data_IF_931135299350
#
_entry.id   IF_931135299350
#
_cell.length_a   1.000
_cell.length_b   1.000
_cell.length_c   1.000
_cell.angle_alpha   90.00
_cell.angle_beta   90.00
_cell.angle_gamma   90.00
#
_symmetry.space_group_name_H-M   'P 1'
#
loop_
_entity.id
_entity.type
_entity.pdbx_description
1 polymer ?
#
# COMPACT_ATOMS: atom_id res chain seq x y z
N UNK A 1 18.30 -5.39 21.19
CA UNK A 1 19.25 -4.92 20.66
C UNK A 1 20.18 -3.45 20.61
N UNK A 2 21.20 -2.98 21.13
CA UNK A 2 21.45 -2.27 20.55
C UNK A 2 22.29 -1.64 19.90
N UNK A 3 21.16 -0.82 18.73
CA UNK A 3 21.58 -0.14 17.51
C UNK A 3 21.78 1.19 17.70
N UNK A 4 22.57 1.69 17.11
CA UNK A 4 23.19 3.21 17.69
C UNK A 4 23.49 3.98 16.14
N UNK A 5 22.72 5.32 16.00
CA UNK A 5 22.76 6.27 14.82
C UNK A 5 23.61 6.16 14.51
N UNK A 6 23.94 6.83 12.97
CA UNK A 6 24.90 7.10 12.10
C UNK A 6 25.32 8.66 11.88
N UNK A 7 25.68 9.21 12.85
CA UNK A 7 25.38 10.72 12.46
C UNK A 7 27.01 11.03 12.17
N UNK A 8 28.06 10.96 12.11
CA UNK A 8 29.25 11.02 11.43
C UNK A 8 29.95 9.97 10.41
N UNK A 9 30.54 10.68 9.67
CA UNK A 9 31.74 10.14 8.37
C UNK A 9 32.60 8.64 9.08
N UNK A 10 33.17 9.14 10.21
CA UNK A 10 33.93 7.59 10.78
C UNK A 10 32.69 6.25 11.02
N UNK A 11 31.85 6.69 11.89
CA UNK A 11 30.41 5.58 11.70
C UNK A 11 30.14 4.72 10.26
N UNK A 12 29.70 5.88 9.54
CA UNK A 12 29.80 5.33 7.87
C UNK A 12 31.45 4.56 7.96
N UNK A 13 32.08 4.81 7.66
CA UNK A 13 33.69 4.27 7.27
C UNK A 13 33.48 2.79 8.32
N UNK A 14 33.32 2.60 9.65
CA UNK A 14 33.08 1.50 10.55
C UNK A 14 31.90 0.72 9.98
N UNK A 15 30.76 1.23 9.30
CA UNK A 15 29.40 0.31 8.82
C UNK A 15 30.40 -0.69 7.85
N UNK A 16 30.20 -1.83 8.87
CA UNK A 16 29.99 -3.03 7.75
C UNK A 16 29.01 -3.83 7.53
N UNK A 17 28.80 -4.23 5.94
CA UNK A 17 27.37 -4.90 5.59
C UNK A 17 27.88 -6.50 6.20
N UNK A 18 26.63 -7.13 6.86
CA UNK A 18 26.91 -8.73 6.83
C UNK A 18 27.14 -9.10 5.47
N UNK A 19 28.35 -9.92 5.50
CA UNK A 19 29.19 -10.90 4.40
C UNK A 19 28.27 -11.70 4.25
N UNK A 20 27.12 -12.23 4.55
CA UNK A 20 26.50 -13.48 4.41
C UNK A 20 24.75 -13.00 4.54
N UNK A 21 24.76 -11.49 3.99
CA UNK A 21 23.31 -11.37 3.84
C UNK A 21 22.64 -11.92 2.86
N UNK A 22 21.20 -12.67 3.15
CA UNK A 22 20.72 -13.59 2.66
C UNK A 22 19.70 -12.80 1.50
N UNK A 23 19.04 -11.30 2.15
CA UNK A 23 18.45 -10.69 1.28
C UNK A 23 19.35 -9.13 1.26
N UNK A 24 18.53 -8.45 0.00
CA UNK A 24 19.67 -7.11 0.23
C UNK A 24 18.63 -5.79 0.29
N UNK A 25 17.71 -5.82 1.09
CA UNK A 25 16.48 -4.83 1.70
C UNK A 25 16.95 -4.70 2.92
N UNK A 26 16.85 -3.44 3.39
CA UNK A 26 16.93 -3.17 4.62
C UNK A 26 15.91 -3.50 6.08
N UNK A 27 16.62 -3.65 7.40
CA UNK A 27 15.95 -4.34 8.14
C UNK A 27 15.37 -3.27 9.50
N UNK A 28 14.95 -3.17 10.11
CA UNK A 28 14.31 -2.50 10.86
C UNK A 28 15.55 -1.65 11.84
N UNK A 29 16.39 -2.42 12.21
CA UNK A 29 17.76 -1.57 12.86
C UNK A 29 18.83 -0.79 12.02
N UNK A 30 18.88 -1.26 10.58
CA UNK A 30 19.24 -0.10 9.46
C UNK A 30 18.43 1.00 9.39
N UNK A 31 17.30 0.89 9.02
CA UNK A 31 15.93 1.88 9.11
C UNK A 31 16.18 3.09 9.93
N UNK A 32 16.12 2.16 11.16
CA UNK A 32 16.06 3.14 12.42
C UNK A 32 17.77 3.74 12.65
N UNK A 33 18.52 3.21 12.28
CA UNK A 33 19.88 3.61 12.74
C UNK A 33 20.41 4.64 11.91
N UNK A 34 19.70 4.73 10.39
CA UNK A 34 19.96 6.08 9.62
C UNK A 34 20.78 5.48 8.07
N UNK A 35 21.50 4.39 8.48
CA UNK A 35 22.14 3.87 7.27
C UNK A 35 21.69 3.71 6.32
N UNK A 36 20.61 3.94 5.92
CA UNK A 36 19.83 3.95 4.58
C UNK A 36 19.55 5.57 4.29
N UNK A 37 20.32 6.68 5.35
CA UNK A 37 19.90 7.92 4.50
C UNK A 37 21.02 8.60 3.59
N UNK A 38 20.95 9.61 2.91
CA UNK A 38 21.96 10.21 1.85
C UNK A 38 23.20 10.62 2.59
N UNK A 39 24.17 10.34 2.25
CA UNK A 39 25.49 10.83 2.70
C UNK A 39 25.85 12.07 3.01
N UNK A 40 25.25 12.83 2.00
CA UNK A 40 24.93 14.00 2.56
C UNK A 40 24.49 14.76 3.98
N UNK A 41 23.48 14.23 4.51
CA UNK A 41 23.00 14.55 5.52
C UNK A 41 23.70 14.18 6.79
N UNK A 42 24.82 13.05 6.73
CA UNK A 42 26.13 12.69 7.42
C UNK A 42 26.69 13.60 7.30
N UNK A 43 27.15 14.32 6.34
CA UNK A 43 28.17 15.63 5.72
C UNK A 43 27.69 16.69 6.63
N UNK A 44 26.58 17.09 6.66
CA UNK A 44 25.44 18.58 7.24
C UNK A 44 25.69 18.06 8.68
N UNK A 45 25.24 17.33 9.04
CA UNK A 45 25.20 17.01 10.71
C UNK A 45 26.49 16.92 11.34
N UNK A 46 27.55 16.85 10.44
CA UNK A 46 29.28 16.71 11.32
C UNK A 46 29.46 18.31 10.98
N UNK A 47 29.28 19.01 9.80
CA UNK A 47 29.89 20.08 9.75
C UNK A 47 29.00 21.18 10.63
N UNK A 48 27.48 20.96 10.96
CA UNK A 48 26.77 21.63 12.18
C UNK A 48 27.50 21.01 13.69
N UNK A 49 27.95 20.49 13.84
CA UNK A 49 28.57 19.44 14.89
C UNK A 49 29.90 20.39 15.16
N UNK A 50 30.78 20.34 14.45
CA UNK A 50 32.25 21.49 14.24
C UNK A 50 31.83 23.01 14.63
N UNK A 51 30.72 22.96 14.07
CA UNK A 51 30.38 24.39 14.23
C UNK A 51 29.58 24.63 15.23
N UNK A 52 29.45 23.67 16.12
CA UNK A 52 28.58 24.01 17.46
C UNK A 52 27.11 24.21 17.16
N UNK A 53 26.67 23.77 16.05
CA UNK A 53 24.88 24.12 15.82
C UNK A 53 24.51 22.92 14.82
N UNK A 54 24.75 21.98 15.84
CA UNK A 54 24.08 20.10 15.43
C UNK A 54 22.48 20.43 16.02
N UNK A 55 22.39 20.61 17.06
CA UNK A 55 21.11 20.98 17.87
C UNK A 55 20.27 22.36 17.99
N UNK A 56 20.53 23.00 17.02
CA UNK A 56 20.08 24.14 16.64
C UNK A 56 18.70 24.08 16.64
N UNK A 57 17.56 24.96 17.28
CA UNK A 57 15.90 24.18 17.73
C UNK A 57 15.60 24.93 15.86
N UNK A 58 14.96 23.79 15.16
CA UNK A 58 14.12 24.32 14.00
C UNK A 58 12.61 23.73 13.87
N UNK A 59 12.05 24.25 12.83
CA UNK A 59 10.46 23.58 12.43
C UNK A 59 11.23 23.04 11.05
N UNK A 60 10.44 21.99 11.21
CA UNK A 60 10.69 21.52 9.30
C UNK A 60 8.91 20.68 9.11
N UNK A 61 8.78 21.46 7.58
CA UNK A 61 7.58 21.12 7.01
C UNK A 61 7.88 20.35 5.84
N UNK A 62 6.66 19.55 5.72
CA UNK A 62 6.76 18.49 4.51
C UNK A 62 5.35 18.40 3.58
N UNK A 63 5.87 18.49 2.61
CA UNK A 63 4.31 18.55 1.52
C UNK A 63 4.95 17.81 0.65
N UNK A 64 4.04 17.09 -0.19
CA UNK A 64 3.88 16.41 -1.34
C UNK A 64 3.71 17.09 -3.07
N UNK A 65 4.67 17.16 -3.73
CA UNK A 65 4.06 17.95 -5.35
C UNK A 65 2.95 17.66 -6.13
N UNK A 66 2.29 16.79 -6.02
CA UNK A 66 0.76 16.56 -6.36
C UNK A 66 0.04 15.99 -5.47
N UNK A 67 -1.98 16.13 -5.46
CA UNK A 67 -2.74 15.38 -4.37
C UNK A 67 -2.34 13.97 -4.02
N UNK A 68 -3.12 13.32 -3.12
CA UNK A 68 -3.14 12.49 -2.40
C UNK A 68 -3.83 11.66 -1.55
N UNK A 69 -3.74 10.54 -0.82
CA UNK A 69 -3.91 10.19 0.59
C UNK A 69 -2.88 9.96 1.23
N UNK A 70 -2.32 10.76 2.70
CA UNK A 70 -1.46 10.62 3.71
C UNK A 70 -1.72 9.09 3.66
N UNK A 71 -0.71 8.31 3.72
CA UNK A 71 0.03 6.96 3.96
C UNK A 71 1.15 6.80 4.37
N UNK A 72 1.89 6.33 5.54
CA UNK A 72 3.29 6.00 6.44
C UNK A 72 3.47 6.73 7.27
N UNK A 73 2.58 7.60 7.97
CA UNK A 73 2.44 8.60 9.28
C UNK A 73 3.14 7.83 10.57
N UNK A 74 2.42 6.32 10.30
CA UNK A 74 2.36 5.66 11.60
C UNK A 74 4.50 5.10 11.88
N UNK A 75 4.71 4.83 10.48
CA UNK A 75 6.42 4.48 10.66
C UNK A 75 7.33 5.60 10.78
N UNK A 76 6.33 7.13 10.37
CA UNK A 76 7.32 8.45 10.91
C UNK A 76 7.10 7.97 12.20
N UNK A 77 6.20 8.50 13.04
CA UNK A 77 5.97 8.22 14.31
C UNK A 77 6.39 7.17 15.10
N UNK A 78 7.09 6.01 14.58
CA UNK A 78 7.66 4.93 15.13
C UNK A 78 9.02 5.46 15.38
N UNK A 79 9.68 5.94 14.11
CA UNK A 79 11.05 6.72 14.41
C UNK A 79 11.55 7.43 14.92
N UNK A 80 10.37 8.60 15.36
CA UNK A 80 10.79 9.68 15.97
C UNK A 80 10.49 9.88 17.69
N UNK A 81 9.24 8.73 18.04
CA UNK A 81 8.65 8.70 19.42
C UNK A 81 9.76 8.50 20.78
N UNK A 82 10.76 7.79 20.81
CA UNK A 82 12.36 7.96 21.79
C UNK A 82 12.99 9.48 21.54
N UNK A 83 12.81 10.32 20.65
CA UNK A 83 13.57 11.48 20.37
C UNK A 83 12.83 12.69 21.00
N UNK A 84 13.87 13.78 21.46
CA UNK A 84 12.99 14.99 22.13
C UNK A 84 12.59 15.92 20.96
N UNK A 85 11.37 15.44 19.66
CA UNK A 85 10.84 16.58 18.85
C UNK A 85 9.17 16.62 19.28
N UNK A 86 8.76 17.40 18.60
CA UNK A 86 7.65 17.58 18.49
C UNK A 86 7.14 17.25 17.19
N UNK A 87 5.70 16.67 16.97
CA UNK A 87 5.50 15.87 15.64
C UNK A 87 3.88 16.47 15.08
N UNK A 88 3.82 16.90 14.04
CA UNK A 88 2.01 17.04 13.65
C UNK A 88 2.16 16.89 12.21
N UNK A 89 0.78 15.92 12.08
CA UNK A 89 0.30 15.55 10.76
C UNK A 89 -0.74 15.66 10.67
N UNK A 90 -1.30 15.53 9.01
CA UNK A 90 -2.72 15.33 8.93
C UNK A 90 -2.66 13.75 9.07
N UNK A 91 -3.87 13.16 9.66
CA UNK A 91 -4.96 11.91 10.38
C UNK A 91 -4.39 10.83 8.96
N UNK A 92 -3.59 9.80 9.09
CA UNK A 92 -3.41 9.07 8.29
C UNK A 92 -4.62 8.68 7.33
N UNK A 93 -4.54 8.49 6.54
CA UNK A 93 -5.71 8.19 5.10
C UNK A 93 -6.88 9.73 4.71
N UNK A 94 -6.15 10.93 5.46
CA UNK A 94 -6.41 11.81 5.40
C UNK A 94 -5.87 12.46 3.65
N UNK A 95 -6.84 13.38 2.88
CA UNK A 95 -6.75 13.98 1.58
C UNK A 95 -5.71 14.70 1.43
N UNK A 96 -5.21 15.26 0.33
CA UNK A 96 -3.95 16.57 0.40
C UNK A 96 -4.01 16.90 -0.63
N UNK A 97 -3.99 18.48 -0.73
CA UNK A 97 -3.12 18.93 -2.03
C UNK A 97 -2.15 19.14 -1.93
N UNK A 98 -1.89 19.57 -3.39
CA UNK A 98 -0.27 19.85 -4.00
C UNK A 98 0.07 21.03 -3.16
N UNK A 99 1.20 20.74 -2.45
CA UNK A 99 2.16 21.91 -1.41
C UNK A 99 1.22 21.95 -0.42
N UNK A 100 0.55 21.62 0.29
CA UNK A 100 -0.44 20.97 1.12
C UNK A 100 0.85 20.88 2.47
N UNK A 101 0.82 21.24 3.46
CA UNK A 101 1.39 20.83 4.75
C UNK A 101 1.16 19.67 5.22
N UNK A 102 1.67 18.21 4.86
CA UNK A 102 1.26 16.97 5.28
C UNK A 102 1.67 16.44 6.96
N UNK A 103 2.88 17.08 6.98
CA UNK A 103 3.73 16.52 8.73
C UNK A 103 4.88 18.57 8.85
N UNK A 104 4.81 18.49 10.12
CA UNK A 104 5.22 19.61 10.58
C UNK A 104 6.42 18.96 11.69
N UNK A 105 7.35 19.11 11.94
CA UNK A 105 8.39 18.45 12.92
C UNK A 105 9.23 19.85 13.66
N UNK A 106 9.20 19.94 14.60
CA UNK A 106 10.38 20.90 15.34
C UNK A 106 11.08 20.09 16.44
N UNK A 107 12.39 20.85 16.63
CA UNK A 107 13.37 19.79 17.69
C UNK A 107 14.56 20.57 17.26
N UNK A 108 15.48 20.19 18.06
CA UNK A 108 17.01 19.99 18.00
C UNK A 108 17.29 19.31 16.05
N UNK A 109 18.08 19.91 15.08
CA UNK A 109 18.64 19.35 13.96
C UNK A 109 18.98 18.22 13.66
N UNK A 110 19.74 18.29 14.85
CA UNK A 110 20.67 16.80 15.66
C UNK A 110 19.54 15.26 15.55
N UNK A 111 18.41 16.14 15.85
CA UNK A 111 17.60 14.65 16.20
C UNK A 111 16.99 14.03 15.09
N UNK A 112 16.65 14.63 14.01
CA UNK A 112 15.94 14.17 12.76
C UNK A 112 16.21 14.52 11.47
N UNK A 113 17.58 15.30 11.40
CA UNK A 113 18.10 15.77 9.82
C UNK A 113 18.77 14.90 9.29
N UNK A 114 19.46 13.85 9.87
CA UNK A 114 19.24 13.14 9.54
C UNK A 114 18.82 11.68 8.63
N UNK A 115 17.72 11.71 9.14
CA UNK A 115 16.69 10.72 8.91
C UNK A 115 15.69 11.00 7.61
N UNK A 116 16.03 12.25 7.40
CA UNK A 116 14.77 12.61 6.04
C UNK A 116 14.29 11.86 4.48
N UNK A 117 15.83 11.12 4.28
CA UNK A 117 15.56 9.82 2.88
C UNK A 117 14.84 9.02 3.76
N UNK A 118 14.84 8.37 5.08
CA UNK A 118 13.98 7.68 5.78
C UNK A 118 12.62 8.26 5.46
N UNK A 119 11.97 9.37 6.18
CA UNK A 119 10.77 10.07 6.58
C UNK A 119 10.50 9.71 5.35
N UNK A 120 10.91 10.60 4.24
CA UNK A 120 10.37 11.35 3.07
C UNK A 120 10.28 9.42 1.97
N UNK A 121 10.76 8.68 2.06
CA UNK A 121 10.99 7.10 2.06
C UNK A 121 9.02 6.64 2.38
N UNK A 122 9.15 6.66 3.69
CA UNK A 122 8.07 5.89 4.32
C UNK A 122 6.72 6.95 4.43
N UNK A 123 6.91 8.03 3.43
CA UNK A 123 5.60 8.81 3.10
C UNK A 123 5.20 9.11 1.26
N UNK A 124 6.33 8.69 0.98
CA UNK A 124 6.05 9.18 -0.28
C UNK A 124 5.77 7.90 -1.20
N UNK A 125 6.16 6.65 -1.22
CA UNK A 125 5.48 5.45 -1.83
C UNK A 125 4.13 5.38 -1.00
N UNK A 126 4.35 4.81 0.38
CA UNK A 126 2.91 4.75 0.79
C UNK A 126 1.76 5.50 0.59
N UNK A 127 2.12 7.24 -0.03
CA UNK A 127 0.83 7.74 -0.14
C UNK A 127 0.69 7.33 -1.49
N UNK A 128 1.85 6.89 -2.43
CA UNK A 128 1.25 6.85 -3.69
C UNK A 128 0.67 5.75 -3.85
N UNK A 129 0.50 4.44 -3.05
CA UNK A 129 -0.06 3.39 -3.04
C UNK A 129 -1.45 3.41 -2.45
N UNK A 130 -1.55 4.16 -1.55
CA UNK A 130 -2.72 4.75 -0.82
C UNK A 130 -3.74 5.19 -1.41
N UNK A 131 -3.25 6.28 -2.63
CA UNK A 131 -3.78 7.38 -3.43
C UNK A 131 -4.30 6.08 -4.44
N UNK A 132 -3.68 5.24 -5.37
CA UNK A 132 -4.69 4.73 -5.75
C UNK A 132 -5.13 3.52 -5.67
N UNK A 133 -5.20 2.92 -4.43
CA UNK A 133 -5.90 1.94 -3.81
C UNK A 133 -7.52 3.06 -3.48
N UNK A 134 -7.51 4.04 -3.10
CA UNK A 134 -8.46 5.36 -2.85
C UNK A 134 -8.95 5.63 -4.26
N UNK A 135 -8.40 5.35 -5.35
CA UNK A 135 -9.06 5.83 -6.92
C UNK A 135 -9.95 4.39 -7.12
N UNK A 136 -9.14 3.29 -6.90
CA UNK A 136 -9.80 1.55 -7.38
C UNK A 136 -10.91 1.77 -6.38
N UNK A 137 -10.92 1.96 -5.33
CA UNK A 137 -12.38 1.93 -4.06
C UNK A 137 -13.07 2.55 -4.18
N UNK A 138 -13.13 4.13 -4.74
CA UNK A 138 -14.02 4.79 -5.15
C UNK A 138 -14.93 4.50 -6.54
N UNK A 139 -13.58 4.20 -7.65
CA UNK A 139 -14.53 3.46 -8.79
C UNK A 139 -15.25 2.29 -8.63
N UNK A 140 -15.02 1.47 -7.58
CA UNK A 140 -15.81 0.43 -7.10
C UNK A 140 -17.50 0.43 -6.58
N UNK A 141 -17.35 2.28 -5.67
CA UNK A 141 -18.23 2.10 -4.93
C UNK A 141 -18.03 1.40 -3.39
N UNK A 142 -19.55 0.77 -3.00
CA UNK A 142 -19.55 0.23 -1.61
C UNK A 142 -19.21 -1.79 -2.47
N UNK A 143 -18.86 -1.67 -3.26
CA UNK A 143 -18.14 -2.95 -3.87
C UNK A 143 -16.78 -3.27 -3.49
N UNK A 144 -17.07 -4.53 -2.81
CA UNK A 144 -15.85 -5.01 -2.28
C UNK A 144 -14.01 -4.96 -3.17
N UNK A 145 -13.00 -4.29 -2.84
CA UNK A 145 -12.12 -4.14 -3.31
C UNK A 145 -10.93 -4.98 -2.52
N UNK A 146 -10.49 -5.73 -3.21
CA UNK A 146 -8.93 -6.84 -2.40
C UNK A 146 -7.43 -6.20 -3.07
N UNK A 147 -6.78 -5.69 -2.42
CA UNK A 147 -5.44 -5.62 -2.70
C UNK A 147 -4.92 -6.63 -2.96
N UNK A 148 -3.97 -7.08 -4.46
CA UNK A 148 -3.36 -8.29 -4.71
C UNK A 148 -2.00 -8.05 -5.35
N UNK A 149 -1.54 -6.68 -5.18
CA UNK A 149 -0.20 -6.10 -5.30
C UNK A 149 0.92 -6.79 -4.88
N UNK A 150 1.42 -7.70 -4.13
CA UNK A 150 2.18 -8.16 -3.28
C UNK A 150 3.50 -8.60 -4.24
N UNK A 151 2.61 -9.74 -5.21
CA UNK A 151 3.43 -10.27 -6.30
C UNK A 151 4.56 -8.59 -6.83
N UNK A 152 4.70 -8.23 -7.11
CA UNK A 152 5.07 -7.07 -8.01
C UNK A 152 5.75 -6.08 -7.54
N UNK A 153 6.27 -6.29 -6.35
CA UNK A 153 6.95 -5.27 -5.25
C UNK A 153 7.98 -6.42 -4.86
N UNK A 154 8.85 -5.64 -4.46
CA UNK A 154 9.93 -6.74 -3.40
C UNK A 154 9.23 -6.95 -2.07
N UNK A 155 9.88 -8.30 -1.98
CA UNK A 155 8.54 -8.99 -0.68
C UNK A 155 8.45 -8.37 0.52
N UNK A 156 10.16 -7.67 0.68
CA UNK A 156 10.22 -6.85 1.90
C UNK A 156 9.40 -5.76 2.27
N UNK A 157 8.84 -5.12 0.93
CA UNK A 157 7.92 -3.81 1.21
C UNK A 157 6.41 -4.26 0.89
N UNK A 158 6.19 -5.59 0.19
CA UNK A 158 4.73 -6.01 -0.29
C UNK A 158 4.24 -5.63 1.52
N UNK A 159 4.28 -6.28 2.35
CA UNK A 159 3.83 -5.73 3.50
C UNK A 159 3.28 -4.10 4.09
N UNK A 160 3.97 -3.55 3.52
CA UNK A 160 4.04 -2.09 3.62
C UNK A 160 3.24 -1.29 2.47
N UNK A 161 3.14 -1.95 1.28
CA UNK A 161 2.29 -1.52 0.35
C UNK A 161 0.96 -1.78 0.23
N UNK A 162 0.51 -3.16 1.08
CA UNK A 162 -0.92 -3.26 1.30
C UNK A 162 -1.60 -2.97 2.23
N UNK A 163 -0.38 -2.72 3.57
CA UNK A 163 -1.04 -1.43 4.44
C UNK A 163 -1.73 -0.20 3.97
N UNK A 164 -0.63 0.16 3.11
CA UNK A 164 -1.47 1.12 2.23
C UNK A 164 -2.35 1.62 1.62
N UNK A 165 -2.62 0.18 0.72
CA UNK A 165 -3.74 0.22 0.28
C UNK A 165 -5.59 -0.41 1.24
N UNK A 166 -4.88 -1.11 2.51
CA UNK A 166 -5.71 -1.08 2.91
C UNK A 166 -6.52 0.71 3.80
N UNK A 167 -5.32 1.97 4.08
CA UNK A 167 -5.18 3.01 4.48
C UNK A 167 -6.16 3.68 3.44
N UNK A 168 -5.86 3.24 2.14
CA UNK A 168 -6.26 3.61 0.87
C UNK A 168 -7.81 3.47 0.74
N UNK A 169 -7.87 2.64 1.68
CA UNK A 169 -9.61 1.98 1.47
C UNK A 169 -10.33 0.72 0.73
N UNK A 170 -8.74 -0.16 0.41
CA UNK A 170 -9.22 -1.09 -0.02
C UNK A 170 -10.10 -1.97 0.97
N UNK A 171 -10.86 -3.20 1.14
CA UNK A 171 -11.45 -3.54 2.21
C UNK A 171 -10.65 -5.03 2.48
N UNK A 172 -9.73 -5.87 2.01
CA UNK A 172 -9.07 -6.79 1.99
C UNK A 172 -7.58 -6.65 1.66
N UNK A 173 -6.67 -7.48 2.04
CA UNK A 173 -5.42 -7.61 1.41
C UNK A 173 -5.04 -9.08 1.21
N UNK A 174 -3.95 -9.17 0.17
CA UNK A 174 -3.53 -11.09 0.19
C UNK A 174 -2.80 -11.48 0.92
N UNK A 175 -1.28 -10.47 0.96
CA UNK A 175 -0.37 -10.80 1.95
C UNK A 175 -0.59 -10.48 3.16
N UNK A 176 -0.27 -12.07 3.34
CA UNK A 176 -0.53 -12.39 4.67
C UNK A 176 -0.14 -11.41 6.31
N UNK A 177 1.39 -11.06 6.23
CA UNK A 177 1.89 -10.20 6.50
C UNK A 177 0.85 -8.63 6.74
N UNK A 178 0.91 -8.80 5.18
CA UNK A 178 0.11 -6.79 5.61
C UNK A 178 -0.96 -7.02 5.99
N UNK A 179 -1.77 -7.66 6.04
CA UNK A 179 -3.20 -8.25 6.22
C UNK A 179 -3.13 -8.14 8.22
N UNK A 180 -2.30 -9.03 8.39
CA UNK A 180 -2.23 -8.99 9.84
C UNK A 180 -1.33 -8.55 10.61
N UNK A 181 -0.92 -6.76 9.45
CA UNK A 181 -0.13 -5.43 10.70
C UNK A 181 -1.37 -4.81 10.75
N UNK A 182 -2.50 -4.92 10.10
CA UNK A 182 -3.56 -4.05 11.03
C UNK A 182 -4.56 -4.78 11.36
N UNK A 183 -4.62 -5.49 11.77
CA UNK A 183 -4.95 -6.75 12.49
C UNK A 183 -6.23 -7.38 11.98
N UNK A 184 -6.39 -7.58 10.42
CA UNK A 184 -7.38 -8.27 9.56
C UNK A 184 -6.53 -9.49 9.15
N UNK A 185 -7.36 -10.69 8.45
CA UNK A 185 -7.31 -11.52 7.75
C UNK A 185 -6.82 -11.25 6.53
N UNK A 186 -6.05 -12.38 6.34
CA UNK A 186 -5.84 -11.93 4.88
C UNK A 186 -6.53 -12.51 3.73
N UNK A 187 -6.89 -12.56 2.44
CA UNK A 187 -8.23 -12.59 1.82
C UNK A 187 -7.72 -12.97 0.33
N UNK A 188 -7.90 -14.04 0.06
CA UNK A 188 -7.54 -14.65 -1.69
C UNK A 188 -8.38 -15.70 -1.90
N UNK A 189 -8.66 -16.00 -3.27
CA UNK A 189 -9.00 -17.35 -3.84
C UNK A 189 -7.87 -18.36 -3.87
N UNK A 190 -8.44 -19.79 -4.37
CA UNK A 190 -7.40 -20.44 -5.23
C UNK A 190 -6.74 -20.06 -6.47
N UNK A 191 -5.48 -20.41 -6.67
CA UNK A 191 -5.26 -20.00 -8.03
C UNK A 191 -5.20 -20.98 -9.00
N UNK A 192 -4.78 -20.62 -10.37
CA UNK A 192 -5.27 -21.75 -11.26
C UNK A 192 -4.20 -23.04 -11.03
N UNK A 193 -2.99 -22.98 -10.44
CA UNK A 193 -2.35 -24.36 -9.81
C UNK A 193 -2.83 -25.35 -9.86
N UNK A 194 -3.74 -25.11 -8.65
CA UNK A 194 -5.00 -26.36 -8.17
C UNK A 194 -5.74 -26.89 -9.43
N UNK A 195 -6.49 -26.22 -9.81
CA UNK A 195 -7.21 -26.36 -10.95
C UNK A 195 -6.73 -27.56 -12.30
N UNK A 196 -5.71 -26.81 -12.52
CA UNK A 196 -4.16 -27.65 -13.54
C UNK A 196 -4.28 -28.65 -12.69
N UNK A 197 -3.60 -28.91 -11.46
CA UNK A 197 -3.33 -30.33 -10.97
C UNK A 197 -4.42 -31.48 -10.50
N UNK A 198 -5.41 -30.57 -10.75
CA UNK A 198 -6.84 -31.91 -10.48
C UNK A 198 -7.35 -31.94 -11.65
N UNK A 199 -7.10 -31.34 -13.00
CA UNK A 199 -7.73 -31.65 -14.31
C UNK A 199 -8.98 -30.91 -14.30
N UNK A 200 -9.92 -30.87 -13.16
CA UNK A 200 -11.45 -30.02 -13.16
C UNK A 200 -11.80 -29.12 -12.45
N UNK A 201 -12.76 -28.71 -12.76
CA UNK A 201 -12.86 -27.21 -11.91
C UNK A 201 -14.06 -27.22 -10.52
N UNK A 202 -14.77 -28.51 -10.94
CA UNK A 202 -16.08 -29.23 -10.30
C UNK A 202 -15.43 -29.77 -9.23
N UNK A 203 -14.28 -30.51 -9.31
CA UNK A 203 -13.97 -31.70 -8.42
C UNK A 203 -13.01 -30.96 -7.58
N UNK A 204 -12.24 -29.72 -7.99
CA UNK A 204 -11.66 -28.70 -7.25
C UNK A 204 -12.12 -27.92 -6.50
N UNK A 205 -13.46 -27.93 -6.75
CA UNK A 205 -14.58 -26.53 -6.18
C UNK A 205 -15.15 -27.57 -4.90
N UNK A 206 -15.82 -28.65 -4.94
CA UNK A 206 -15.91 -30.23 -4.47
C UNK A 206 -15.41 -30.11 -3.29
N UNK A 207 -13.48 -30.55 -4.09
CA UNK A 207 -12.62 -30.77 -2.67
C UNK A 207 -12.44 -29.03 -1.71
N UNK A 208 -12.16 -28.01 -2.22
CA UNK A 208 -12.44 -26.71 -1.60
C UNK A 208 -13.61 -27.02 -0.11
N UNK A 209 -14.73 -27.44 -0.96
CA UNK A 209 -16.04 -27.12 -0.05
C UNK A 209 -15.81 -27.99 0.69
N UNK A 210 -15.50 -29.29 0.49
CA UNK A 210 -15.46 -30.07 1.50
C UNK A 210 -13.52 -29.92 2.65
N UNK A 211 -12.98 -29.60 2.71
CA UNK A 211 -11.77 -29.59 3.32
C UNK A 211 -11.20 -27.76 3.60
N UNK A 212 -11.74 -26.77 2.86
CA UNK A 212 -11.40 -25.43 3.62
C UNK A 212 -12.83 -25.60 5.21
N UNK A 213 -12.18 -24.30 5.69
CA UNK A 213 -13.21 -23.87 6.60
C UNK A 213 -14.29 -23.50 6.28
N UNK A 214 -15.58 -23.42 7.12
CA UNK A 214 -16.79 -23.38 6.74
C UNK A 214 -16.63 -22.02 6.50
N UNK A 215 -16.43 -20.89 6.97
CA UNK A 215 -16.22 -19.58 7.04
C UNK A 215 -15.16 -18.89 6.01
N UNK A 216 -14.86 -19.92 5.04
CA UNK A 216 -13.89 -19.41 3.92
C UNK A 216 -14.94 -19.43 2.76
N UNK A 217 -15.45 -18.59 2.31
CA UNK A 217 -15.72 -17.76 0.72
C UNK A 217 -15.24 -18.75 -0.40
N UNK A 218 -16.72 -19.21 -1.02
CA UNK A 218 -16.29 -20.41 -1.76
C UNK A 218 -16.18 -19.89 -3.21
N UNK A 219 -15.31 -18.99 -3.58
CA UNK A 219 -15.15 -17.78 -4.89
C UNK A 219 -14.29 -18.79 -5.63
N UNK A 220 -14.84 -19.37 -7.03
CA UNK A 220 -13.89 -20.63 -7.49
C UNK A 220 -13.65 -19.62 -8.93
N UNK A 221 -12.69 -20.15 -9.80
CA UNK A 221 -11.73 -19.37 -10.92
C UNK A 221 -12.42 -20.52 -11.34
N UNK A 222 -12.73 -19.66 -12.96
CA UNK A 222 -13.39 -20.37 -14.27
C UNK A 222 -13.00 -20.43 -15.26
N UNK A 223 -12.29 -19.43 -15.48
CA UNK A 223 -10.82 -19.31 -16.94
C UNK A 223 -9.96 -20.61 -16.90
N UNK A 224 -10.13 -21.23 -16.81
CA UNK A 224 -8.82 -22.71 -16.61
C UNK A 224 -9.08 -23.05 -17.74
N UNK A 225 -10.24 -23.94 -17.88
CA UNK A 225 -9.92 -25.05 -19.32
C UNK A 225 -11.41 -24.70 -20.22
N UNK A 226 -12.38 -23.99 -19.38
CA UNK A 226 -13.51 -23.98 -20.63
C UNK A 226 -13.67 -22.55 -20.99
N UNK A 227 -14.72 -22.28 -21.57
CA UNK A 227 -15.77 -20.99 -21.75
C UNK A 227 -15.95 -20.56 -19.97
N UNK A 228 -16.27 -19.20 -19.98
CA UNK A 228 -16.21 -18.84 -18.35
C UNK A 228 -17.77 -19.32 -18.40
N UNK A 229 -18.41 -18.90 -19.33
CA UNK A 229 -19.79 -18.85 -18.73
C UNK A 229 -21.03 -20.42 -18.63
N UNK A 230 -19.82 -21.01 -19.32
CA UNK A 230 -20.13 -22.63 -19.21
C UNK A 230 -19.73 -23.11 -18.20
N UNK A 231 -18.67 -23.08 -17.52
CA UNK A 231 -17.62 -23.20 -16.66
C UNK A 231 -18.72 -22.76 -15.15
N UNK A 232 -19.17 -21.51 -15.11
CA UNK A 232 -19.51 -20.93 -14.18
C UNK A 232 -20.92 -21.79 -13.72
N UNK A 233 -21.88 -22.16 -14.67
CA UNK A 233 -22.86 -22.95 -14.66
C UNK A 233 -22.55 -24.18 -14.23
N UNK A 234 -21.53 -25.11 -14.69
CA UNK A 234 -20.74 -26.05 -14.16
C UNK A 234 -21.06 -26.17 -12.51
N UNK A 235 -20.21 -24.92 -12.12
CA UNK A 235 -20.15 -24.87 -10.69
C UNK A 235 -21.34 -24.45 -9.99
N UNK A 236 -22.38 -23.98 -10.36
CA UNK A 236 -23.79 -23.08 -10.13
C UNK A 236 -24.41 -24.39 -9.30
N UNK A 237 -24.84 -25.50 -10.43
CA UNK A 237 -25.21 -26.92 -10.51
C UNK A 237 -24.58 -27.32 -9.54
N UNK A 238 -23.06 -27.82 -9.22
CA UNK A 238 -22.28 -28.28 -8.50
C UNK A 238 -22.03 -28.62 -7.64
N UNK A 239 -22.55 -26.94 -6.65
CA UNK A 239 -22.05 -26.79 -5.28
C UNK A 239 -23.69 -25.75 -4.95
N UNK A 240 -24.08 -25.43 -6.12
CA UNK A 240 -25.76 -24.65 -5.63
C UNK A 240 -25.23 -23.91 -4.17
N UNK A 241 -26.12 -23.94 -3.02
CA UNK A 241 -26.45 -22.78 -2.27
C UNK A 241 -24.96 -22.96 -1.86
N UNK A 242 -23.77 -23.42 -2.07
CA UNK A 242 -22.39 -23.55 -1.13
C UNK A 242 -21.44 -22.66 -2.01
N UNK A 243 -21.94 -22.42 -3.64
CA UNK A 243 -20.95 -21.51 -3.94
C UNK A 243 -21.56 -19.81 -3.73
N UNK A 244 -20.81 -18.99 -3.53
CA UNK A 244 -20.88 -17.66 -3.08
C UNK A 244 -20.30 -17.07 -4.09
N UNK A 245 -19.50 -17.64 -5.45
CA UNK A 245 -19.44 -16.43 -6.20
C UNK A 245 -17.95 -17.26 -7.15
N UNK A 246 -17.82 -16.50 -8.54
CA UNK A 246 -16.97 -16.83 -9.45
C UNK A 246 -16.13 -15.98 -9.26
N UNK A 247 -14.82 -16.32 -9.91
CA UNK A 247 -13.74 -15.41 -10.23
C UNK A 247 -13.54 -15.38 -11.57
N UNK A 248 -13.62 -14.35 -12.42
CA UNK A 248 -12.58 -14.18 -13.54
C UNK A 248 -11.70 -13.55 -13.08
N UNK A 249 -10.45 -14.33 -14.35
CA UNK A 249 -9.30 -13.47 -14.23
C UNK A 249 -8.40 -13.75 -16.27
N UNK A 250 -9.68 -13.89 -16.81
CA UNK A 250 -9.64 -13.99 -18.13
C UNK A 250 -8.31 -13.40 -19.40
N UNK A 251 -7.47 -14.30 -19.55
CA UNK A 251 -6.16 -13.74 -19.95
C UNK A 251 -6.04 -12.55 -21.19
N UNK A 252 -5.28 -11.88 -21.34
CA UNK A 252 -5.34 -10.92 -22.38
C UNK A 252 -5.56 -11.70 -23.31
N UNK A 253 -5.23 -12.77 -24.19
CA UNK A 253 -4.49 -13.48 -25.30
C UNK A 253 -6.27 -14.10 -25.75
N UNK A 254 -6.96 -13.88 -24.44
CA UNK A 254 -8.79 -14.60 -24.73
C UNK A 254 -9.65 -12.95 -24.64
N UNK A 255 -8.95 -11.83 -24.86
CA UNK A 255 -9.32 -10.39 -24.62
C UNK A 255 -9.77 -9.92 -23.32
N UNK A 256 -9.32 -10.60 -22.54
CA UNK A 256 -9.65 -10.06 -21.10
C UNK A 256 -11.23 -9.98 -20.15
N UNK A 257 -11.48 -9.84 -18.81
CA UNK A 257 -12.54 -9.73 -18.92
C UNK A 257 -13.24 -8.25 -19.26
N UNK A 258 -14.40 -8.72 -20.19
CA UNK A 258 -15.05 -8.32 -21.15
C UNK A 258 -16.43 -7.75 -19.74
N UNK A 259 -17.26 -6.39 -20.56
CA UNK A 259 -18.51 -6.10 -19.94
C UNK A 259 -19.37 -7.23 -20.53
N UNK A 260 -19.25 -7.57 -21.49
CA UNK A 260 -20.41 -8.22 -22.31
C UNK A 260 -20.38 -9.87 -21.70
N UNK A 261 -19.27 -10.54 -21.46
CA UNK A 261 -18.64 -11.28 -20.80
C UNK A 261 -19.65 -11.22 -19.32
N UNK A 262 -19.42 -10.51 -18.75
CA UNK A 262 -19.89 -10.09 -17.29
C UNK A 262 -21.44 -10.09 -17.55
N UNK A 263 -21.85 -9.64 -18.25
CA UNK A 263 -23.42 -9.14 -18.60
C UNK A 263 -24.14 -10.54 -18.79
N UNK A 264 -22.82 -11.84 -19.62
CA UNK A 264 -23.77 -12.93 -20.13
C UNK A 264 -23.60 -13.84 -19.62
N UNK A 265 -22.46 -14.02 -18.37
CA UNK A 265 -22.50 -15.01 -17.01
C UNK A 265 -23.32 -14.38 -16.42
N UNK A 266 -23.90 -13.35 -16.25
CA UNK A 266 -25.08 -12.87 -15.33
C UNK A 266 -26.50 -13.38 -15.44
N UNK A 267 -26.63 -12.90 -16.80
CA UNK A 267 -27.94 -13.54 -17.41
C UNK A 267 -28.09 -15.19 -17.58
N UNK A 268 -27.03 -15.53 -17.39
CA UNK A 268 -26.93 -17.00 -17.84
C UNK A 268 -27.74 -17.76 -16.21
N UNK A 269 -26.40 -17.36 -15.62
CA UNK A 269 -26.75 -17.58 -14.16
C UNK A 269 -28.34 -17.13 -13.55
N UNK A 270 -28.76 -16.12 -13.89
CA UNK A 270 -30.16 -15.71 -13.16
C UNK A 270 -31.11 -16.68 -14.10
N UNK A 271 -30.81 -17.10 -14.95
CA UNK A 271 -32.48 -17.60 -16.11
C UNK A 271 -32.29 -18.81 -15.60
N UNK A 272 -31.39 -19.39 -14.49
CA UNK A 272 -31.36 -20.68 -13.79
C UNK A 272 -31.49 -20.70 -12.42
N UNK A 273 -32.25 -19.33 -11.92
CA UNK A 273 -32.21 -19.03 -9.90
C UNK A 273 -31.11 -18.33 -9.89
N UNK A 274 -29.52 -18.79 -10.16
CA UNK A 274 -28.24 -18.16 -9.32
C UNK A 274 -28.05 -17.06 -9.10
N UNK A 275 -29.34 -15.96 -8.85
CA UNK A 275 -29.26 -14.83 -7.79
C UNK A 275 -27.92 -14.24 -7.39
N UNK A 276 -27.77 -15.47 -6.27
CA UNK A 276 -27.09 -15.05 -5.33
C UNK A 276 -25.59 -14.94 -5.77
N UNK A 277 -25.05 -15.74 -6.72
CA UNK A 277 -23.47 -16.14 -6.97
C UNK A 277 -22.91 -15.11 -7.89
N UNK A 278 -22.11 -14.27 -6.60
CA UNK A 278 -21.06 -13.18 -7.27
C UNK A 278 -19.99 -13.27 -8.23
N UNK A 279 -19.78 -12.30 -8.66
CA UNK A 279 -18.89 -11.94 -10.15
C UNK A 279 -17.79 -11.37 -9.25
N UNK A 280 -16.65 -12.03 -9.62
CA UNK A 280 -15.63 -11.58 -8.60
C UNK A 280 -14.59 -11.28 -9.82
N UNK A 281 -14.32 -10.02 -10.50
CA UNK A 281 -12.89 -10.16 -11.41
C UNK A 281 -11.64 -9.73 -10.73
N UNK A 282 -10.72 -10.13 -11.57
CA UNK A 282 -9.30 -9.54 -10.78
C UNK A 282 -8.68 -9.68 -12.71
N UNK A 283 -7.27 -9.25 -12.78
CA UNK A 283 -6.54 -8.97 -13.72
C UNK A 283 -6.45 -7.25 -15.01
N UNK A 284 -5.79 -6.65 -14.96
CA UNK A 284 -5.87 -5.53 -15.38
C UNK A 284 -6.70 -4.33 -15.14
N UNK A 285 -6.52 -4.65 -13.76
CA UNK A 285 -8.10 -3.74 -13.62
C UNK A 285 -7.50 -2.14 -12.84
N UNK A 286 -7.71 -0.78 -14.15
CA UNK A 286 -7.57 0.36 -13.35
C UNK A 286 -9.01 1.26 -13.23
N UNK A 287 -9.13 1.91 -12.44
CA UNK A 287 -10.05 2.53 -11.97
C UNK A 287 -11.47 2.49 -12.79
N UNK A 288 -10.81 2.85 -14.48
CA UNK A 288 -11.94 3.00 -15.71
C UNK A 288 -12.60 1.89 -15.88
N UNK A 289 -11.51 0.52 -15.71
CA UNK A 289 -12.14 -1.13 -16.38
C UNK A 289 -12.78 -0.94 -15.06
N UNK A 290 -12.86 -0.76 -13.81
CA UNK A 290 -13.22 -1.40 -12.42
C UNK A 290 -15.14 -0.62 -12.33
N UNK A 291 -15.61 0.65 -12.96
CA UNK A 291 -16.46 1.30 -13.00
C UNK A 291 -17.43 0.72 -13.96
N UNK A 292 -16.64 0.26 -15.38
CA UNK A 292 -17.64 -0.13 -16.00
C UNK A 292 -17.67 -1.69 -16.33
N UNK A 293 -16.78 -2.55 -15.30
CA UNK A 293 -17.34 -3.86 -15.04
C UNK A 293 -18.20 -4.18 -13.86
N UNK A 294 -18.09 -3.10 -12.75
CA UNK A 294 -19.19 -2.57 -12.15
C UNK A 294 -20.52 -2.34 -12.47
N UNK A 295 -20.59 -1.66 -13.61
CA UNK A 295 -22.08 -1.44 -13.94
C UNK A 295 -22.43 -2.48 -14.72
N UNK A 296 -21.14 -3.64 -15.54
CA UNK A 296 -21.79 -4.54 -16.10
C UNK A 296 -22.20 -5.88 -15.03
N UNK A 297 -22.13 -5.38 -13.67
CA UNK A 297 -22.75 -7.05 -12.67
C UNK A 297 -21.73 -7.27 -11.82
N UNK A 298 -20.30 -7.26 -11.98
CA UNK A 298 -19.33 -7.49 -11.16
C UNK A 298 -19.73 -6.96 -9.78
N UNK A 299 -18.99 -7.72 -8.94
CA UNK A 299 -19.70 -7.66 -7.26
C UNK A 299 -18.63 -7.36 -6.98
N UNK A 300 -17.39 -7.54 -6.95
CA UNK A 300 -16.25 -7.27 -6.22
C UNK A 300 -15.13 -7.32 -6.90
N UNK A 301 -14.00 -6.81 -6.49
CA UNK A 301 -12.62 -6.50 -7.42
C UNK A 301 -11.31 -7.01 -6.85
N UNK A 302 -10.51 -7.57 -7.40
CA UNK A 302 -8.92 -8.25 -6.90
C UNK A 302 -8.02 -7.20 -7.89
N UNK A 303 -7.35 -6.37 -7.05
CA UNK A 303 -6.82 -5.49 -7.95
C UNK A 303 -5.23 -5.44 -7.63
N UNK A 304 -4.15 -5.49 -8.77
CA UNK A 304 -2.80 -5.83 -8.07
C UNK A 304 -2.24 -4.81 -9.08
N UNK A 305 -1.72 -5.01 -10.34
CA UNK A 305 -0.50 -3.65 -10.52
C UNK A 305 -0.80 -2.40 -10.37
N UNK A 306 -2.63 -2.46 -11.06
CA UNK A 306 -2.62 -0.73 -10.21
C UNK A 306 -2.04 0.30 -9.38
N UNK A 307 -2.33 -0.53 -8.47
CA UNK A 307 -2.23 -0.26 -6.52
C UNK A 307 -0.75 -0.50 -7.06
N UNK A 308 -0.04 -1.74 -6.54
CA UNK A 308 1.31 -1.84 -6.65
C UNK A 308 2.26 -1.08 -7.39
N UNK A 309 1.74 -0.64 -8.76
CA UNK A 309 3.25 0.24 -9.78
C UNK A 309 2.99 1.34 -9.54
N UNK A 310 1.79 2.06 -8.44
CA UNK A 310 1.69 3.75 -8.13
C UNK A 310 2.39 3.77 -8.16
N UNK A 311 3.04 5.59 -8.24
CA UNK A 311 4.27 5.94 -8.68
C UNK A 311 3.96 6.66 -7.04
N UNK A 312 5.27 6.89 -6.82
CA UNK A 312 5.11 7.74 -5.00
C UNK A 312 4.96 9.22 -5.05
N UNK A 313 4.47 9.56 -4.10
CA UNK A 313 4.12 11.01 -4.22
C UNK A 313 5.71 11.66 -3.91
N UNK A 314 6.28 12.19 -4.90
CA UNK A 314 7.30 13.17 -4.10
C UNK A 314 7.08 14.25 -3.13
N UNK A 315 7.57 13.88 -1.80
CA UNK A 315 7.39 14.50 -0.94
C UNK A 315 8.60 15.60 -0.77
N UNK A 316 9.14 16.80 -0.13
CA UNK A 316 9.91 17.78 -0.19
C UNK A 316 9.36 17.74 1.67
N UNK A 317 11.15 17.78 2.67
CA UNK A 317 10.74 18.32 3.79
C UNK A 317 12.28 19.97 3.83
N UNK A 318 11.39 21.08 4.46
CA UNK A 318 11.92 21.89 4.17
C UNK A 318 12.26 23.01 5.67
N UNK A 319 12.85 23.03 5.55
CA UNK A 319 13.31 24.30 7.01
C UNK A 319 12.74 25.29 6.83
N UNK A 320 11.91 26.14 7.93
CA UNK A 320 10.61 26.97 7.96
C UNK A 320 11.21 27.97 8.94
N UNK A 321 11.47 27.55 9.89
CA UNK A 321 12.07 28.37 11.53
C UNK A 321 13.57 27.74 11.81
N UNK A 322 14.25 28.47 12.05
CA UNK A 322 15.63 28.45 12.66
C UNK A 322 15.91 29.55 14.16
N UNK A 323 15.77 28.80 15.10
CA UNK A 323 16.13 29.49 16.11
C UNK A 323 15.12 30.23 16.41
N UNK A 324 13.53 30.05 16.09
CA UNK A 324 12.27 30.76 16.74
C UNK A 324 12.74 32.05 15.26
N UNK A 325 13.78 32.27 14.31
CA UNK A 325 13.34 33.21 13.05
C UNK A 325 12.45 32.41 11.78
N UNK A 326 11.62 32.89 11.52
CA UNK A 326 11.59 32.47 9.86
C UNK A 326 12.30 32.83 9.00
N UNK A 327 12.84 31.61 8.78
CA UNK A 327 13.55 31.45 7.42
C UNK A 327 13.15 30.39 6.50
N UNK A 328 13.93 30.52 4.76
CA UNK A 328 13.65 29.63 3.79
C UNK A 328 14.63 29.66 2.72
N UNK A 329 14.46 28.81 2.30
CA UNK A 329 15.37 28.83 1.21
C UNK A 329 14.79 29.41 -0.09
N UNK A 330 14.85 29.56 -1.49
CA UNK A 330 14.24 29.92 -2.53
C UNK A 330 13.17 29.50 -2.87
N UNK A 331 12.42 29.81 -3.43
CA UNK A 331 11.38 29.33 -3.72
C UNK A 331 10.11 29.18 -2.57
N UNK A 332 10.64 29.12 -1.60
CA UNK A 332 9.86 28.58 -0.15
C UNK A 332 9.71 29.94 1.06
N UNK A 333 8.14 30.16 1.07
CA UNK A 333 8.19 31.00 2.14
C UNK A 333 8.42 31.47 3.71
N UNK A 334 9.36 31.87 4.43
CA UNK A 334 9.45 31.42 5.26
C UNK A 334 8.58 31.59 7.00
N UNK A 335 9.01 31.12 7.76
CA UNK A 335 7.78 30.70 8.50
C UNK A 335 6.61 29.77 8.45
N UNK A 336 5.86 29.18 9.50
CA UNK A 336 4.61 27.99 9.74
C UNK A 336 3.57 28.70 8.57
N UNK A 337 3.49 27.42 7.84
CA UNK A 337 2.24 27.63 6.61
C UNK A 337 1.09 27.40 7.79
N UNK A 338 0.38 27.97 7.43
CA UNK A 338 -1.03 27.83 7.96
C UNK A 338 -1.94 26.57 8.07
N UNK A 339 -1.62 25.83 8.83
CA UNK A 339 -2.30 24.44 8.61
C UNK A 339 -3.43 23.84 10.11
N UNK A 340 -4.43 24.41 9.40
CA UNK A 340 -5.66 23.80 10.86
C UNK A 340 -6.01 22.26 10.89
N UNK A 341 -5.55 21.42 10.18
CA UNK A 341 -5.82 20.01 9.82
C UNK A 341 -4.59 19.06 10.76
N UNK A 342 -3.66 20.40 10.91
CA UNK A 342 -2.49 19.11 11.67
C UNK A 342 -3.02 18.86 12.92
N UNK A 343 -2.90 17.64 13.34
CA UNK A 343 -3.06 17.13 14.33
C UNK A 343 -1.16 16.67 15.41
N UNK A 344 -1.29 16.78 16.45
CA UNK A 344 -0.26 17.01 17.05
C UNK A 344 -0.11 15.09 17.61
N UNK A 345 0.76 14.39 16.79
CA UNK A 345 1.39 12.93 17.01
C UNK A 345 2.33 13.05 18.51
N UNK A 346 3.61 13.46 18.09
CA UNK A 346 4.35 13.06 19.03
C UNK A 346 4.54 14.73 20.30
#
# INVERSE_FOLDING_TARGET
MNWKEITTLKQVEEFQVQPERLFFSADHDEIRSGVTTDIYFIRTLEILSHLGLSDTEVVAEVFGRREGILAGVEEVKNLLKEKPVQVWSLPEGAPFKAKEVVMRIQGPYSQFGAFETVLLGMLASSSGWATAARAAKEAAGDKPVICFGARHVHPAVAPVMERAALVGGCDGASCILGAKLVGREPQGTVPHAVFLIVGDTVETAKAYHQWMPANAKRVILVDTFKDEAEEALRLAHALGEALDGIRLDTPSERGGVTPDLVREIRFRLDAQGFHRVGIFVSGGLSPERISILSEAGASAFGVGSYISGAAPIDMTMDLKMVNGQPIAKRGRLPGLTASERLIRIL
#
